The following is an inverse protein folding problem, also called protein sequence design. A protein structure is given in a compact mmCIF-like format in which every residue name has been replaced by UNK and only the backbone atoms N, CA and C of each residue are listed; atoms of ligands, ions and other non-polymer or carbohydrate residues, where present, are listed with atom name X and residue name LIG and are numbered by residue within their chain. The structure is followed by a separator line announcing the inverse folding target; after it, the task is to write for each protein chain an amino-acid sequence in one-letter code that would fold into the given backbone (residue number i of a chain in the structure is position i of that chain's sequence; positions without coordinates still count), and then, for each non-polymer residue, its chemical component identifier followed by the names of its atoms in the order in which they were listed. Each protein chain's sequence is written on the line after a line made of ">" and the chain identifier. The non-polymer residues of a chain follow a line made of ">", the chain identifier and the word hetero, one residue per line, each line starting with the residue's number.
data_IF_759383536205
#
_entry.id   IF_759383536205
#
_cell.length_a   1.000
_cell.length_b   1.000
_cell.length_c   1.000
_cell.angle_alpha   90.00
_cell.angle_beta   90.00
_cell.angle_gamma   90.00
#
_symmetry.space_group_name_H-M   'P 1'
#
loop_
_entity.id
_entity.type
_entity.pdbx_description
1 polymer ?
#
# COMPACT_ATOMS: atom_id res chain seq x y z
N UNK A 1 -6.02 38.42 -12.62
CA UNK A 1 -4.85 39.08 -11.16
C UNK A 1 -3.68 37.79 -11.49
N UNK A 2 -2.44 38.25 -11.89
CA UNK A 2 -1.54 36.95 -11.71
C UNK A 2 -1.06 36.46 -10.76
N UNK A 3 -1.92 36.38 -9.33
CA UNK A 3 -1.83 35.76 -8.22
C UNK A 3 -3.42 34.43 -8.07
N UNK A 4 -3.92 34.98 -8.83
CA UNK A 4 -5.04 34.28 -9.19
C UNK A 4 -4.91 32.77 -9.23
N UNK A 5 -5.56 31.80 -7.98
CA UNK A 5 -5.28 30.27 -8.40
C UNK A 5 -6.05 30.13 -9.78
N UNK A 6 -5.81 29.05 -10.62
CA UNK A 6 -6.45 28.46 -11.36
C UNK A 6 -7.96 27.77 -10.48
N UNK A 7 -8.98 27.92 -11.05
CA UNK A 7 -10.28 27.39 -10.82
C UNK A 7 -10.10 25.81 -10.15
N UNK A 8 -9.55 25.19 -11.04
CA UNK A 8 -9.49 23.88 -10.38
C UNK A 8 -8.78 23.48 -9.04
N UNK A 9 -7.84 24.47 -8.96
CA UNK A 9 -6.88 24.39 -8.01
C UNK A 9 -7.43 24.99 -6.60
N UNK A 10 -8.16 26.04 -6.54
CA UNK A 10 -9.06 26.08 -5.63
C UNK A 10 -10.28 25.59 -5.46
N UNK A 11 -10.95 24.53 -6.35
CA UNK A 11 -11.92 23.57 -5.61
C UNK A 11 -11.12 22.37 -4.79
N UNK A 12 -10.09 22.37 -5.57
CA UNK A 12 -9.33 20.78 -4.93
C UNK A 12 -8.79 21.57 -3.44
N UNK A 13 -8.73 22.34 -3.00
CA UNK A 13 -8.67 23.00 -2.06
C UNK A 13 -9.60 23.25 -1.10
N UNK A 14 -10.70 23.79 -1.38
CA UNK A 14 -11.92 23.55 -0.61
C UNK A 14 -12.63 22.21 -0.74
N UNK A 15 -12.44 21.28 -1.26
CA UNK A 15 -13.16 20.31 -0.57
C UNK A 15 -12.81 19.42 0.31
N UNK A 16 -13.85 18.89 1.09
CA UNK A 16 -13.71 17.88 1.36
C UNK A 16 -13.16 16.54 1.88
N UNK A 17 -14.15 15.91 0.17
CA UNK A 17 -13.71 14.80 -0.29
C UNK A 17 -14.18 15.12 -1.92
N UNK A 18 -12.99 14.37 -2.57
CA UNK A 18 -12.83 14.94 -3.95
C UNK A 18 -13.09 13.52 -4.55
N UNK A 19 -13.88 13.19 -5.49
CA UNK A 19 -14.25 12.08 -6.63
C UNK A 19 -13.59 12.19 -7.71
N UNK A 20 -12.26 11.48 -8.29
CA UNK A 20 -11.63 11.63 -9.25
C UNK A 20 -12.30 10.11 -10.01
N UNK A 21 -12.69 10.48 -10.83
CA UNK A 21 -13.24 9.60 -12.52
C UNK A 21 -12.31 8.93 -13.21
N UNK A 22 -11.66 7.53 -13.15
CA UNK A 22 -10.87 6.82 -14.34
C UNK A 22 -11.86 5.71 -15.47
N UNK A 23 -11.64 5.67 -16.29
CA UNK A 23 -12.31 4.23 -17.22
C UNK A 23 -11.70 3.07 -16.60
N UNK A 24 -12.54 2.46 -16.35
CA UNK A 24 -12.30 1.09 -15.94
C UNK A 24 -10.92 -0.15 -16.82
N UNK A 25 -11.42 0.13 -18.29
CA UNK A 25 -10.47 -0.36 -19.21
C UNK A 25 -8.94 -0.25 -19.49
N UNK A 26 -8.96 1.74 -19.19
CA UNK A 26 -7.63 1.96 -19.05
C UNK A 26 -6.63 1.75 -17.90
N UNK A 27 -7.37 1.42 -17.02
CA UNK A 27 -6.90 0.95 -15.47
C UNK A 27 -6.42 0.01 -15.55
N UNK A 28 -7.32 -0.86 -15.57
CA UNK A 28 -7.19 -2.26 -16.56
C UNK A 28 -5.93 -2.63 -17.87
N UNK A 29 -6.29 -2.17 -18.53
CA UNK A 29 -4.89 -2.00 -19.49
C UNK A 29 -3.00 -1.13 -18.63
N UNK A 30 -3.14 -0.65 -17.91
CA UNK A 30 -2.06 0.25 -17.66
C UNK A 30 -1.35 -0.99 -16.28
N UNK A 31 -2.57 -1.54 -15.48
CA UNK A 31 -1.92 -2.73 -14.81
C UNK A 31 -1.28 -3.85 -15.34
N UNK A 32 -2.13 -5.03 -16.21
CA UNK A 32 -1.74 -5.64 -17.21
C UNK A 32 -0.12 -5.06 -17.82
N UNK A 33 0.17 -4.01 -18.18
CA UNK A 33 1.18 -3.96 -19.00
C UNK A 33 2.60 -3.81 -17.67
N UNK A 34 1.76 -3.04 -16.81
CA UNK A 34 2.96 -3.00 -15.50
C UNK A 34 3.07 -4.41 -14.85
N UNK A 35 2.29 -5.37 -14.76
CA UNK A 35 2.40 -6.98 -14.49
C UNK A 35 3.46 -7.39 -15.33
N UNK A 36 3.22 -7.15 -16.40
CA UNK A 36 4.23 -7.75 -17.69
C UNK A 36 5.32 -7.29 -18.03
N UNK A 37 5.47 -6.09 -17.12
CA UNK A 37 6.87 -4.89 -16.93
C UNK A 37 7.09 -4.77 -18.50
N UNK A 38 5.84 -4.46 -19.24
CA UNK A 38 5.97 -3.80 -20.48
C UNK A 38 5.95 -1.66 -20.33
N UNK A 39 5.99 -1.10 -21.32
CA UNK A 39 5.55 0.39 -21.61
C UNK A 39 4.15 0.53 -20.79
N UNK A 40 3.56 1.29 -19.80
CA UNK A 40 2.57 1.49 -19.55
C UNK A 40 1.45 2.28 -20.93
N UNK A 41 0.44 1.55 -21.43
CA UNK A 41 -0.08 2.52 -22.27
C UNK A 41 -0.79 4.23 -21.62
N UNK A 42 -0.38 5.11 -22.73
CA UNK A 42 -1.12 6.42 -22.72
C UNK A 42 -2.51 6.48 -23.25
N UNK A 43 -3.55 7.24 -22.48
CA UNK A 43 -4.82 7.76 -23.07
C UNK A 43 -4.95 9.08 -22.88
N UNK A 44 -5.94 9.96 -23.54
CA UNK A 44 -6.33 11.10 -23.58
C UNK A 44 -4.96 12.15 -24.05
N UNK A 45 -4.94 13.26 -23.46
CA UNK A 45 -3.91 14.40 -23.36
C UNK A 45 -2.30 14.02 -23.11
N UNK A 46 -2.41 12.80 -22.58
CA UNK A 46 -1.35 12.28 -22.35
C UNK A 46 -0.40 11.51 -23.28
N UNK A 47 -1.05 12.00 -24.41
CA UNK A 47 -0.81 10.84 -25.88
C UNK A 47 -0.18 12.15 -26.45
N UNK A 48 0.09 13.68 -26.24
CA UNK A 48 0.99 14.81 -26.77
C UNK A 48 0.19 14.93 -28.05
N UNK A 49 -0.83 14.13 -28.33
CA UNK A 49 -1.22 14.68 -30.15
C UNK A 49 -2.08 15.31 -30.15
N UNK A 50 -2.39 16.50 -30.73
CA UNK A 50 -2.89 17.02 -30.57
C UNK A 50 -4.39 17.51 -31.59
N UNK A 51 -5.56 17.74 -31.08
CA UNK A 51 -7.10 17.43 -31.84
C UNK A 51 -7.96 16.32 -30.38
N UNK A 52 -9.16 15.91 -31.02
CA UNK A 52 -10.12 15.52 -30.35
C UNK A 52 -9.93 13.93 -30.02
N UNK A 53 -9.40 13.45 -29.41
CA UNK A 53 -8.62 11.95 -29.20
C UNK A 53 -9.60 11.50 -28.25
N UNK A 54 -10.24 10.89 -28.35
CA UNK A 54 -11.38 9.71 -27.77
C UNK A 54 -10.17 7.83 -27.62
N UNK A 55 -9.50 7.71 -26.24
CA UNK A 55 -8.69 6.59 -25.94
C UNK A 55 -9.38 5.42 -26.64
N UNK A 56 -8.99 4.21 -26.56
CA UNK A 56 -10.28 3.52 -27.11
C UNK A 56 -10.40 2.64 -26.04
N UNK A 57 -11.98 2.05 -26.45
CA UNK A 57 -12.35 1.65 -24.77
C UNK A 57 -12.85 3.06 -23.57
N UNK A 58 -12.26 3.84 -24.01
CA UNK A 58 -13.31 4.92 -23.38
C UNK A 58 -14.73 4.88 -22.79
N UNK A 59 -15.25 5.50 -21.37
CA UNK A 59 -16.83 5.28 -21.38
C UNK A 59 -17.29 3.84 -21.85
N UNK A 60 -16.83 3.11 -21.40
CA UNK A 60 -17.44 1.59 -21.75
C UNK A 60 -18.24 1.20 -20.65
N UNK A 61 -19.39 0.34 -21.10
CA UNK A 61 -20.43 0.12 -20.53
C UNK A 61 -20.40 -1.07 -19.15
N UNK A 62 -18.86 -1.34 -18.57
CA UNK A 62 -18.64 -1.82 -17.76
C UNK A 62 -18.70 -1.83 -16.15
N UNK A 63 -18.81 -0.29 -16.26
CA UNK A 63 -17.99 0.06 -15.05
C UNK A 63 -17.21 1.59 -14.90
N UNK A 64 -16.90 2.24 -13.74
CA UNK A 64 -16.32 3.55 -13.55
C UNK A 64 -15.44 3.15 -12.38
N UNK A 65 -13.91 3.54 -12.27
CA UNK A 65 -13.09 3.27 -11.20
C UNK A 65 -12.72 4.78 -10.67
N UNK A 66 -13.53 4.75 -9.18
CA UNK A 66 -13.64 6.23 -8.91
C UNK A 66 -12.67 6.19 -7.25
N UNK A 67 -11.82 6.75 -7.62
CA UNK A 67 -10.53 7.40 -6.61
C UNK A 67 -11.35 8.34 -5.66
N UNK A 68 -11.52 7.96 -4.67
CA UNK A 68 -11.80 8.67 -3.03
C UNK A 68 -10.94 9.44 -2.86
N UNK A 69 -10.97 10.92 -2.67
CA UNK A 69 -9.93 10.96 -1.50
C UNK A 69 -10.59 12.02 -0.33
N UNK A 70 -10.78 11.56 0.85
CA UNK A 70 -11.41 12.04 1.84
C UNK A 70 -10.61 13.16 3.16
N UNK A 71 -10.79 13.94 3.18
CA UNK A 71 -9.95 14.80 3.86
C UNK A 71 -10.74 14.99 5.51
N UNK A 72 -10.04 14.15 6.75
CA UNK A 72 -10.34 14.24 7.78
C UNK A 72 -10.06 15.22 8.54
N UNK A 73 -10.85 15.60 10.03
CA UNK A 73 -11.03 16.65 10.81
C UNK A 73 -9.53 17.28 11.09
N UNK A 74 -8.73 15.80 11.00
CA UNK A 74 -7.58 16.34 10.97
C UNK A 74 -6.51 17.18 10.14
N UNK A 75 -6.96 16.97 9.24
CA UNK A 75 -6.59 17.88 7.80
C UNK A 75 -5.76 16.34 7.34
N UNK A 76 -5.67 15.30 7.32
CA UNK A 76 -5.24 14.39 6.42
C UNK A 76 -5.77 13.52 5.57
N UNK A 77 -5.54 13.53 4.43
CA UNK A 77 -6.41 12.53 3.31
C UNK A 77 -6.42 11.57 3.32
N UNK A 78 -7.35 10.92 3.24
CA UNK A 78 -7.31 9.09 3.13
C UNK A 78 -7.65 8.84 1.27
N UNK A 79 -7.18 8.41 1.09
CA UNK A 79 -6.92 7.87 -0.54
C UNK A 79 -7.76 6.02 -0.90
N UNK A 80 -8.78 5.85 -1.38
CA UNK A 80 -9.51 4.76 -2.27
C UNK A 80 -10.22 4.71 -3.34
N UNK A 81 -10.25 3.52 -3.60
CA UNK A 81 -10.18 3.21 -5.41
C UNK A 81 -11.47 2.43 -4.84
N UNK A 82 -12.43 2.52 -5.76
CA UNK A 82 -13.72 1.40 -6.11
C UNK A 82 -13.84 1.54 -6.90
N UNK A 83 -14.39 0.51 -7.65
CA UNK A 83 -15.46 0.06 -8.87
C UNK A 83 -16.59 0.47 -8.62
N UNK A 84 -17.43 0.83 -9.54
CA UNK A 84 -18.60 1.60 -9.79
C UNK A 84 -19.46 0.87 -11.27
N UNK A 85 -20.09 -0.28 -10.61
CA UNK A 85 -20.39 -1.39 -12.07
C UNK A 85 -21.80 -0.27 -12.40
N UNK A 86 -21.41 -0.06 -14.11
CA UNK A 86 -22.56 0.50 -14.93
C UNK A 86 -23.51 -0.52 -15.21
N UNK A 87 -24.51 -0.69 -14.83
CA UNK A 87 -25.60 -1.75 -15.13
C UNK A 87 -25.67 -1.37 -16.59
N UNK A 88 -25.81 -2.15 -17.28
CA UNK A 88 -25.93 -2.34 -18.79
C UNK A 88 -26.89 -1.72 -19.13
N UNK A 89 -27.13 -0.69 -19.76
CA UNK A 89 -27.77 0.66 -19.90
C UNK A 89 -28.51 0.37 -21.25
N UNK A 90 -28.51 -0.99 -21.68
CA UNK A 90 -29.37 -1.60 -22.19
C UNK A 90 -30.73 -2.11 -22.36
N UNK A 91 -31.03 -1.94 -20.77
CA UNK A 91 -32.81 -2.37 -20.47
C UNK A 91 -33.15 -1.53 -19.10
N UNK A 92 -33.45 -0.17 -19.56
CA UNK A 92 -33.89 0.76 -19.02
C UNK A 92 -35.56 0.86 -19.36
N UNK A 93 -35.71 -0.55 -18.79
CA UNK A 93 -37.61 0.11 -18.34
C UNK A 93 -37.75 -0.83 -17.02
N UNK A 94 -37.19 -1.24 -16.26
CA UNK A 94 -37.82 -1.16 -14.62
C UNK A 94 -36.55 -0.29 -13.58
N UNK A 95 -37.03 0.40 -13.63
CA UNK A 95 -36.34 1.46 -12.26
C UNK A 95 -36.89 0.46 -11.02
N UNK A 96 -36.30 -0.78 -10.42
CA UNK A 96 -36.13 -1.44 -9.73
C UNK A 96 -35.61 -0.55 -8.58
N UNK A 97 -35.33 -0.64 -7.26
CA UNK A 97 -35.16 -0.24 -6.18
C UNK A 97 -33.59 -0.83 -6.75
N UNK A 98 -32.35 0.32 -6.77
CA UNK A 98 -31.34 0.23 -7.02
C UNK A 98 -30.84 -0.97 -6.21
N UNK A 99 -30.46 -2.17 -7.06
CA UNK A 99 -30.35 -3.53 -6.51
C UNK A 99 -28.94 -3.35 -5.89
N UNK A 100 -28.58 -3.08 -5.07
CA UNK A 100 -27.20 -3.39 -4.35
C UNK A 100 -26.37 -3.37 -5.86
N UNK A 101 -26.33 -2.21 -6.23
CA UNK A 101 -25.30 -1.81 -7.11
C UNK A 101 -23.74 -2.45 -6.37
N UNK A 102 -22.91 -3.43 -6.87
CA UNK A 102 -22.01 -3.74 -5.96
C UNK A 102 -20.51 -3.29 -5.77
N UNK A 103 -20.46 -2.04 -5.45
CA UNK A 103 -19.57 -0.95 -5.01
C UNK A 103 -18.48 -2.13 -4.13
N UNK A 104 -17.14 -2.00 -5.16
CA UNK A 104 -16.24 -3.30 -4.69
C UNK A 104 -15.17 -2.32 -4.67
N UNK A 105 -13.67 -2.88 -4.09
CA UNK A 105 -12.55 -2.29 -3.99
C UNK A 105 -11.88 -2.41 -4.62
N UNK A 106 -11.39 -1.39 -6.32
CA UNK A 106 -10.41 -1.81 -7.25
C UNK A 106 -9.65 -3.12 -7.27
N UNK A 107 -8.94 -3.72 -6.15
CA UNK A 107 -7.64 -4.60 -5.72
C UNK A 107 -8.76 -6.43 -6.12
N UNK A 108 -10.47 -6.04 -5.48
CA UNK A 108 -10.77 -7.62 -5.82
C UNK A 108 -11.74 -7.71 -6.90
N UNK A 109 -11.32 -6.65 -7.81
CA UNK A 109 -12.04 -6.73 -9.06
C UNK A 109 -11.28 -7.96 -9.91
N UNK A 110 -11.72 -9.21 -10.83
CA UNK A 110 -11.08 -10.16 -11.09
C UNK A 110 -10.32 -10.19 -12.06
N UNK A 111 -10.07 -8.78 -12.92
CA UNK A 111 -9.26 -8.42 -14.57
C UNK A 111 -8.44 -7.51 -13.55
N UNK A 112 -8.55 -6.88 -12.22
CA UNK A 112 -7.46 -5.91 -11.50
C UNK A 112 -6.51 -6.68 -10.79
N UNK A 113 -7.14 -7.99 -10.11
CA UNK A 113 -6.74 -8.38 -9.10
C UNK A 113 -4.89 -9.07 -9.60
N UNK A 114 -3.94 -9.06 -8.94
CA UNK A 114 -2.52 -9.78 -9.62
C UNK A 114 -3.08 -11.16 -9.41
N UNK A 115 -2.94 -11.81 -10.23
CA UNK A 115 -2.48 -13.57 -10.37
C UNK A 115 -1.87 -13.87 -8.62
N UNK A 116 -2.46 -14.32 -7.92
CA UNK A 116 -2.01 -14.88 -7.01
C UNK A 116 -0.84 -15.88 -7.51
N UNK A 117 0.76 -16.02 -6.97
CA UNK A 117 1.13 -16.81 -7.36
C UNK A 117 0.73 -18.39 -7.08
N UNK A 118 0.87 -19.18 -8.01
CA UNK A 118 -0.11 -20.94 -7.59
C UNK A 118 0.92 -21.37 -6.69
N UNK A 119 0.71 -21.33 -5.38
CA UNK A 119 1.35 -22.06 -4.28
C UNK A 119 0.80 -23.89 -4.84
N UNK A 120 0.45 -24.24 -5.71
CA UNK A 120 -0.38 -24.98 -6.08
C UNK A 120 0.69 -26.05 -7.17
N UNK A 121 1.28 -25.67 -8.12
CA UNK A 121 2.59 -25.92 -8.65
C UNK A 121 3.53 -26.47 -8.26
N UNK A 122 3.53 -27.85 -7.50
CA UNK A 122 4.42 -28.94 -7.48
C UNK A 122 4.74 -27.80 -5.57
N UNK A 123 3.68 -28.74 -5.10
CA UNK A 123 4.41 -28.96 -3.91
C UNK A 123 4.25 -30.42 -3.18
N UNK A 124 5.10 -31.40 -4.22
CA UNK A 124 5.52 -32.23 -3.69
C UNK A 124 7.46 -32.25 -3.84
N UNK A 125 7.99 -32.08 -3.17
CA UNK A 125 9.49 -32.25 -3.07
C UNK A 125 9.73 -31.05 -3.44
N UNK A 126 10.09 -29.94 -2.46
CA UNK A 126 11.06 -29.39 -1.45
C UNK A 126 10.42 -28.45 -0.42
N UNK A 127 11.36 -28.52 0.73
CA UNK A 127 10.81 -28.04 2.09
C UNK A 127 9.76 -26.86 2.20
N UNK A 128 10.06 -26.06 3.72
CA UNK A 128 9.21 -24.92 4.20
C UNK A 128 10.22 -23.82 3.97
N UNK A 129 10.61 -23.82 2.98
CA UNK A 129 11.64 -22.60 2.68
C UNK A 129 11.42 -21.53 1.54
N UNK A 130 10.05 -21.28 1.35
CA UNK A 130 9.92 -20.02 0.90
C UNK A 130 8.73 -19.06 1.19
N UNK A 131 9.05 -18.29 1.67
CA UNK A 131 8.67 -17.03 2.26
C UNK A 131 9.59 -15.87 2.08
N UNK A 132 9.20 -15.11 1.35
CA UNK A 132 10.35 -14.06 1.17
C UNK A 132 11.19 -13.36 2.47
N UNK A 133 11.09 -13.37 3.01
CA UNK A 133 11.48 -12.84 4.24
C UNK A 133 11.71 -14.16 5.66
N UNK A 134 12.11 -14.67 5.82
CA UNK A 134 12.42 -15.67 7.03
C UNK A 134 13.37 -15.13 7.62
N UNK A 135 13.51 -14.46 8.76
CA UNK A 135 14.34 -13.74 9.44
C UNK A 135 14.80 -14.91 10.50
N UNK A 136 14.44 -16.15 10.27
CA UNK A 136 14.73 -17.52 10.80
C UNK A 136 16.20 -17.48 10.87
N UNK A 137 17.05 -18.06 12.30
CA UNK A 137 18.56 -18.55 11.99
C UNK A 137 17.43 -20.15 11.64
N UNK A 138 18.27 -20.63 10.46
CA UNK A 138 18.89 -21.83 9.99
C UNK A 138 19.05 -22.69 11.29
N UNK A 139 19.12 -24.04 11.44
CA UNK A 139 19.42 -24.52 12.10
C UNK A 139 20.81 -24.46 12.72
N UNK A 140 21.76 -24.50 11.17
CA UNK A 140 23.28 -24.50 11.52
C UNK A 140 23.51 -23.14 11.63
N UNK A 141 23.14 -22.01 11.94
CA UNK A 141 23.25 -20.68 12.33
C UNK A 141 22.69 -20.76 14.13
N UNK A 142 21.71 -21.29 14.57
CA UNK A 142 21.26 -21.90 15.77
C UNK A 142 22.56 -22.88 16.62
N UNK A 143 22.89 -23.87 16.05
CA UNK A 143 23.90 -24.52 16.50
C UNK A 143 25.73 -23.40 16.44
N UNK A 144 25.80 -22.66 15.65
CA UNK A 144 26.95 -21.77 15.33
C UNK A 144 26.50 -21.00 16.52
N UNK A 145 25.80 -20.35 16.58
CA UNK A 145 25.08 -19.11 17.84
C UNK A 145 25.62 -19.76 19.25
N UNK A 146 25.04 -21.08 19.51
CA UNK A 146 24.80 -21.84 21.10
C UNK A 146 26.50 -22.30 21.17
N UNK A 147 27.76 -22.58 20.01
CA UNK A 147 28.71 -23.02 20.32
C UNK A 147 29.68 -21.51 20.23
N UNK A 148 29.39 -20.25 20.24
CA UNK A 148 29.92 -19.14 20.58
C UNK A 148 29.92 -18.85 21.87
N UNK A 149 31.62 -19.02 22.71
CA UNK A 149 31.50 -18.54 23.80
C UNK A 149 32.39 -17.94 24.08
N UNK A 150 31.02 -16.59 24.69
CA UNK A 150 31.15 -14.94 24.54
C UNK A 150 32.11 -15.03 26.08
N UNK A 151 33.30 -14.23 26.40
CA UNK A 151 34.06 -13.81 27.47
C UNK A 151 33.10 -13.35 27.83
N UNK A 152 32.89 -13.78 29.70
CA UNK A 152 32.09 -13.37 30.54
C UNK A 152 30.59 -13.29 30.70
N UNK A 153 30.14 -14.45 29.55
CA UNK A 153 28.57 -14.22 29.36
C UNK A 153 27.99 -14.83 30.40
N UNK A 154 28.94 -16.01 30.82
CA UNK A 154 28.30 -17.08 32.23
C UNK A 154 27.89 -15.97 33.32
N UNK A 155 28.66 -14.81 33.67
CA UNK A 155 28.60 -14.17 34.67
C UNK A 155 27.22 -13.13 34.78
N UNK A 156 26.37 -13.27 33.79
CA UNK A 156 25.09 -13.02 33.31
C UNK A 156 24.11 -13.94 33.39
N UNK A 157 24.40 -14.90 34.07
CA UNK A 157 22.99 -16.13 33.74
C UNK A 157 23.20 -16.56 34.98
N UNK A 158 24.17 -16.26 36.09
CA UNK A 158 23.95 -16.84 37.37
C UNK A 158 24.46 -16.04 38.17
N UNK A 159 24.56 -15.84 39.21
CA UNK A 159 24.51 -14.24 40.71
C UNK A 159 26.28 -15.02 40.54
N UNK A 160 26.85 -15.11 40.40
CA UNK A 160 28.35 -15.20 40.54
C UNK A 160 29.12 -13.77 40.60
N UNK A 161 29.52 -13.47 41.79
CA UNK A 161 29.68 -12.48 42.27
C UNK A 161 31.24 -11.83 40.95
N UNK A 162 30.53 -11.17 39.88
CA UNK A 162 31.69 -10.64 39.25
C UNK A 162 31.02 -10.25 38.08
N UNK A 163 29.55 -10.57 37.71
CA UNK A 163 29.25 -9.48 36.46
C UNK A 163 28.70 -8.37 36.87
N UNK A 164 28.58 -7.53 37.76
CA UNK A 164 28.27 -6.04 38.18
C UNK A 164 28.90 -4.99 37.80
N UNK A 165 28.70 -4.65 36.54
CA UNK A 165 29.45 -3.10 36.39
C UNK A 165 29.16 -2.06 37.04
N UNK A 166 29.75 -1.66 38.40
CA UNK A 166 30.29 -0.53 38.67
C UNK A 166 30.49 0.54 38.09
N UNK A 167 29.81 1.71 38.26
CA UNK A 167 30.07 2.85 37.69
C UNK A 167 30.30 3.41 38.78
N UNK A 168 31.32 4.01 38.83
CA UNK A 168 31.73 5.00 40.04
C UNK A 168 31.83 6.63 39.41
N UNK A 169 30.63 7.37 39.90
CA UNK A 169 30.12 8.67 39.53
C UNK A 169 31.56 9.37 39.85
N UNK A 170 32.35 9.68 38.62
CA UNK A 170 33.09 11.38 38.89
C UNK A 170 32.87 12.09 39.13
N UNK A 171 33.23 13.22 39.65
CA UNK A 171 33.15 14.64 40.00
C UNK A 171 33.12 15.41 39.05
N UNK A 172 32.97 14.75 37.56
CA UNK A 172 32.57 15.68 36.60
C UNK A 172 30.99 15.18 35.61
N UNK A 173 30.57 14.14 36.48
CA UNK A 173 29.26 14.11 36.22
C UNK A 173 28.20 15.13 36.72
N UNK A 174 27.42 15.56 35.84
CA UNK A 174 26.38 16.80 36.23
C UNK A 174 24.50 16.38 36.39
N UNK A 175 25.01 15.01 36.92
CA UNK A 175 23.66 14.78 37.27
C UNK A 175 23.09 15.13 38.16
N UNK A 176 21.88 15.62 38.18
CA UNK A 176 20.65 17.04 38.63
C UNK A 176 19.75 15.96 39.33
N UNK A 177 19.74 16.30 40.62
CA UNK A 177 18.95 16.01 41.43
C UNK A 177 17.08 16.28 41.16
N UNK A 178 17.06 16.91 40.21
CA UNK A 178 15.84 17.52 39.67
C UNK A 178 14.91 17.25 38.81
N UNK A 179 15.70 16.59 37.61
CA UNK A 179 15.37 16.15 36.60
C UNK A 179 14.28 14.72 36.38
N UNK A 180 14.59 14.00 37.16
CA UNK A 180 13.75 12.68 37.52
C UNK A 180 12.65 12.57 37.72
N UNK A 181 11.77 14.38 38.76
CA UNK A 181 10.26 14.09 39.09
C UNK A 181 9.75 13.89 37.33
N UNK A 182 9.40 12.66 36.56
CA UNK A 182 7.97 12.29 35.72
C UNK A 182 7.32 11.07 36.11
#
# INVERSE_FOLDING_TARGET
>A
DPYTPAPLTLLNYLATTIFTVHCLQHVVARKKARDRSLVEPSFGLDQGVEGLMQGLGANGGEGLVLEMEHRRKSGRGVREWYILPLGSRANSNKLGPLSKEKFMLLEDHPDYRSPEPDTTANAEEDGPEATTFELGLTDKQRRDREGVVLPYHDAQKGGVEGGRILYDMGSEDDFDEEEDEI
#
